data_IF_101919596143
#
_entry.id   IF_101919596143
#
_cell.length_a   1.000
_cell.length_b   1.000
_cell.length_c   1.000
_cell.angle_alpha   90.00
_cell.angle_beta   90.00
_cell.angle_gamma   90.00
#
_symmetry.space_group_name_H-M   'P 1'
#
loop_
_entity.id
_entity.type
_entity.pdbx_description
1 polymer ?
#
# COMPACT_ATOMS: atom_id res chain seq x y z
N UNK A 1 -29.95 -8.07 -10.37
CA UNK A 1 -30.15 -7.93 -11.94
C UNK A 1 -29.00 -8.02 -12.89
N UNK A 2 -27.82 -8.26 -11.86
CA UNK A 2 -26.40 -8.31 -13.38
C UNK A 2 -26.72 -10.15 -13.28
N UNK A 3 -26.99 -10.90 -12.61
CA UNK A 3 -27.04 -12.29 -13.17
C UNK A 3 -28.06 -12.43 -14.41
N UNK A 4 -29.30 -11.81 -13.79
CA UNK A 4 -29.95 -12.23 -15.04
C UNK A 4 -29.56 -11.76 -16.57
N UNK A 5 -29.35 -10.25 -16.82
CA UNK A 5 -28.75 -9.79 -17.23
C UNK A 5 -27.73 -10.53 -18.79
N UNK A 6 -26.85 -11.06 -17.68
CA UNK A 6 -25.41 -12.17 -18.20
C UNK A 6 -26.17 -13.31 -18.52
N UNK A 7 -27.21 -13.86 -17.89
CA UNK A 7 -28.23 -15.04 -18.76
C UNK A 7 -28.44 -14.81 -20.06
N UNK A 8 -29.36 -13.70 -19.99
CA UNK A 8 -30.04 -13.61 -21.21
C UNK A 8 -29.31 -13.07 -21.95
N UNK A 9 -28.45 -12.58 -22.17
CA UNK A 9 -27.24 -12.01 -23.26
C UNK A 9 -26.32 -13.33 -23.88
N UNK A 10 -26.25 -14.15 -22.90
CA UNK A 10 -25.51 -15.47 -23.69
C UNK A 10 -26.10 -16.47 -23.92
N UNK A 11 -27.53 -16.25 -23.49
CA UNK A 11 -28.38 -17.80 -24.32
C UNK A 11 -27.80 -19.26 -23.04
N UNK A 12 -27.24 -19.22 -22.37
CA UNK A 12 -26.57 -20.55 -21.81
C UNK A 12 -27.12 -20.58 -20.28
N UNK A 13 -27.14 -21.67 -19.60
CA UNK A 13 -27.50 -22.06 -18.19
C UNK A 13 -25.69 -21.60 -17.89
N UNK A 14 -26.01 -20.88 -17.01
CA UNK A 14 -24.89 -20.36 -15.73
C UNK A 14 -25.06 -20.89 -14.64
N UNK A 15 -23.95 -21.75 -13.93
CA UNK A 15 -23.81 -22.48 -12.83
C UNK A 15 -23.36 -21.07 -11.78
N UNK A 16 -24.20 -20.85 -10.66
CA UNK A 16 -23.43 -19.95 -9.84
C UNK A 16 -23.09 -20.62 -8.35
N UNK A 17 -21.52 -20.44 -8.01
CA UNK A 17 -21.68 -20.69 -6.86
C UNK A 17 -22.30 -19.84 -5.51
N UNK A 18 -22.05 -20.03 -4.45
CA UNK A 18 -22.62 -19.26 -2.98
C UNK A 18 -21.96 -18.17 -2.79
N UNK A 19 -22.46 -17.02 -2.60
CA UNK A 19 -21.67 -15.79 -3.25
C UNK A 19 -20.96 -15.50 -1.85
N UNK A 20 -19.62 -15.03 -1.82
CA UNK A 20 -18.11 -14.93 -1.14
C UNK A 20 -18.08 -13.34 -1.47
N UNK A 21 -17.62 -13.01 0.03
CA UNK A 21 -16.93 -11.70 0.24
C UNK A 21 -15.36 -11.43 0.18
N UNK A 22 -14.97 -10.92 -0.62
CA UNK A 22 -13.62 -9.72 -0.41
C UNK A 22 -12.99 -9.48 0.99
N UNK A 23 -11.71 -10.62 1.22
CA UNK A 23 -11.11 -10.31 2.83
C UNK A 23 -10.12 -8.81 2.25
N UNK A 24 -9.76 -8.18 3.38
CA UNK A 24 -8.41 -7.44 3.25
C UNK A 24 -7.69 -7.83 4.54
N UNK A 25 -6.55 -7.42 4.43
CA UNK A 25 -5.34 -8.06 4.99
C UNK A 25 -4.90 -6.45 6.22
N UNK A 26 -4.39 -7.02 6.73
CA UNK A 26 -3.79 -5.72 7.87
C UNK A 26 -2.58 -6.17 9.09
N UNK A 27 -2.10 -5.57 9.26
CA UNK A 27 -0.73 -5.87 10.51
C UNK A 27 -1.73 -4.97 11.60
N UNK A 28 -1.56 -5.65 13.13
CA UNK A 28 -1.62 -5.59 14.59
C UNK A 28 -0.72 -5.18 15.19
N UNK A 29 0.45 -5.38 14.94
CA UNK A 29 1.68 -4.85 15.36
C UNK A 29 2.77 -4.94 14.35
N UNK A 30 3.76 -3.98 14.87
CA UNK A 30 4.89 -3.94 14.08
C UNK A 30 5.71 -4.83 14.10
N UNK A 31 6.24 -5.31 12.63
CA UNK A 31 7.03 -6.60 12.69
C UNK A 31 8.50 -6.97 13.44
N UNK A 32 8.57 -8.14 14.34
CA UNK A 32 9.15 -8.07 15.13
C UNK A 32 10.74 -8.47 14.22
N UNK A 33 11.19 -8.72 13.36
CA UNK A 33 12.23 -8.49 12.42
C UNK A 33 12.01 -7.62 11.78
N UNK A 34 12.84 -7.08 11.13
CA UNK A 34 13.75 -6.16 9.98
C UNK A 34 13.47 -7.18 8.75
N UNK A 35 12.11 -7.28 7.80
CA UNK A 35 12.58 -8.51 6.63
C UNK A 35 13.42 -7.81 5.73
N UNK A 36 14.22 -8.29 4.88
CA UNK A 36 15.14 -7.94 3.72
C UNK A 36 15.13 -9.13 2.42
N UNK A 37 15.10 -8.43 1.37
CA UNK A 37 15.29 -9.21 0.41
C UNK A 37 16.42 -8.77 -0.70
N UNK A 38 16.93 -9.26 -1.46
CA UNK A 38 18.15 -9.14 -1.94
C UNK A 38 18.17 -9.99 -3.38
N UNK A 39 18.33 -9.24 -3.93
CA UNK A 39 18.15 -9.15 -5.84
C UNK A 39 19.16 -10.68 -6.17
N UNK A 40 18.52 -11.43 -7.66
CA UNK A 40 19.32 -12.31 -7.66
C UNK A 40 20.51 -12.07 -8.08
N UNK A 41 21.15 -11.22 -8.51
CA UNK A 41 22.44 -10.68 -8.96
C UNK A 41 23.61 -10.06 -7.52
N UNK A 42 22.70 -10.20 -6.73
CA UNK A 42 23.30 -9.97 -5.29
C UNK A 42 23.63 -8.53 -5.38
N UNK A 43 23.52 -7.01 -5.85
CA UNK A 43 23.55 -6.02 -5.52
C UNK A 43 23.22 -5.23 -4.78
N UNK A 44 21.83 -5.71 -4.95
CA UNK A 44 20.33 -4.73 -3.94
C UNK A 44 20.13 -5.40 -2.86
N UNK A 45 20.10 -4.75 -1.73
CA UNK A 45 19.48 -5.77 -0.72
C UNK A 45 18.65 -4.38 0.06
N UNK A 46 17.13 -5.10 -0.26
CA UNK A 46 16.03 -4.03 0.40
C UNK A 46 16.03 -4.48 2.12
N UNK A 47 15.29 -3.39 3.35
CA UNK A 47 14.83 -4.17 4.28
C UNK A 47 13.58 -3.35 4.32
N UNK A 48 12.73 -3.38 4.74
CA UNK A 48 11.72 -3.25 5.12
C UNK A 48 10.86 -3.53 6.75
N UNK A 49 10.06 -2.70 7.39
CA UNK A 49 9.30 -2.83 8.46
C UNK A 49 8.05 -3.09 8.13
N UNK A 50 7.03 -3.89 8.83
CA UNK A 50 5.43 -3.27 8.62
C UNK A 50 4.74 -2.33 10.18
N UNK A 51 4.08 -1.71 10.00
CA UNK A 51 3.33 -1.03 11.15
C UNK A 51 2.57 -0.71 11.13
N UNK A 52 1.17 -0.82 12.14
CA UNK A 52 -0.09 -0.83 12.16
C UNK A 52 -0.01 0.88 11.95
N UNK A 53 -1.40 1.18 10.83
CA UNK A 53 -1.97 2.84 10.44
C UNK A 53 -2.31 3.49 12.17
N UNK A 54 -2.10 4.46 11.96
CA UNK A 54 -2.80 5.39 13.05
C UNK A 54 -4.32 5.08 12.77
N UNK A 55 -5.13 5.18 13.89
CA UNK A 55 -6.71 5.44 13.87
C UNK A 55 -7.13 6.47 12.79
N UNK A 56 -8.33 6.17 12.12
CA UNK A 56 -8.71 7.22 10.85
C UNK A 56 -7.86 8.08 9.99
N UNK A 57 -6.63 7.35 9.75
CA UNK A 57 -5.89 8.26 8.71
C UNK A 57 -6.13 6.92 7.78
N UNK A 58 -6.52 5.48 7.45
CA UNK A 58 -7.24 4.91 6.49
C UNK A 58 -8.47 5.46 5.89
N UNK A 59 -9.09 6.54 6.68
CA UNK A 59 -10.60 6.91 6.14
C UNK A 59 -9.86 8.46 5.62
N UNK A 60 -8.95 9.16 6.37
CA UNK A 60 -8.82 10.66 5.54
C UNK A 60 -7.95 10.29 3.89
N UNK A 61 -7.02 8.71 4.13
CA UNK A 61 -6.76 8.26 2.45
C UNK A 61 -7.82 8.28 1.45
N UNK A 62 -8.82 7.26 1.96
CA UNK A 62 -9.89 6.75 1.31
C UNK A 62 -10.72 8.03 0.55
N UNK A 63 -11.06 9.14 1.18
CA UNK A 63 -11.40 10.69 1.04
C UNK A 63 -10.85 11.32 0.08
N UNK A 64 -9.51 11.18 -0.51
CA UNK A 64 -8.91 11.50 -0.91
C UNK A 64 -7.89 12.77 -0.37
N UNK A 65 -8.49 13.10 0.92
CA UNK A 65 -7.69 14.61 1.33
C UNK A 65 -6.01 14.59 1.40
N UNK A 66 -5.26 13.05 1.30
CA UNK A 66 -3.61 13.15 1.10
C UNK A 66 -3.59 13.53 -0.11
N UNK A 67 -4.09 13.20 -1.21
CA UNK A 67 -3.60 13.52 -2.51
C UNK A 67 -2.74 14.78 -2.58
N UNK A 68 -3.32 15.51 -2.30
CA UNK A 68 -1.99 17.08 -2.32
C UNK A 68 -1.34 16.97 -1.40
N UNK A 69 0.53 17.05 -1.59
CA UNK A 69 1.30 16.67 -1.11
C UNK A 69 1.42 18.14 -0.27
N UNK A 70 1.53 19.58 0.05
CA UNK A 70 0.88 20.16 1.41
C UNK A 70 0.18 20.23 2.09
N UNK A 71 -0.92 19.70 1.59
CA UNK A 71 -2.27 19.10 2.46
C UNK A 71 -1.91 18.28 3.60
N UNK A 72 -1.37 16.72 2.37
CA UNK A 72 -0.37 15.83 3.39
C UNK A 72 -0.07 16.14 4.27
N UNK A 73 1.07 17.17 4.62
CA UNK A 73 2.02 16.81 5.21
C UNK A 73 1.46 17.76 6.23
N UNK A 74 0.82 18.55 5.66
CA UNK A 74 -0.30 19.53 7.08
C UNK A 74 -1.11 18.29 7.90
N UNK A 75 -1.77 17.49 7.43
CA UNK A 75 -2.96 16.34 8.00
C UNK A 75 -2.28 15.96 9.23
N UNK A 76 -0.93 14.91 8.47
CA UNK A 76 -0.28 14.36 9.27
C UNK A 76 0.86 14.88 10.32
N UNK A 77 1.24 15.93 10.32
CA UNK A 77 1.73 16.65 11.14
C UNK A 77 0.52 17.29 12.29
N UNK A 78 -0.02 17.66 11.93
CA UNK A 78 -1.14 18.61 13.37
C UNK A 78 -2.06 17.40 13.07
N UNK A 79 -2.54 16.37 12.77
CA UNK A 79 -4.15 15.61 12.82
C UNK A 79 -2.90 14.32 13.62
N UNK A 80 -2.04 13.67 13.04
CA UNK A 80 -1.63 12.25 13.33
C UNK A 80 -0.31 12.75 14.22
N UNK A 81 0.38 13.79 14.59
CA UNK A 81 1.68 14.26 15.06
C UNK A 81 2.63 13.21 14.48
N UNK A 82 2.79 13.16 13.41
CA UNK A 82 4.09 12.65 12.16
C UNK A 82 5.05 13.47 12.41
N UNK A 83 6.23 13.37 12.90
CA UNK A 83 7.41 13.85 12.81
C UNK A 83 7.43 14.30 10.60
N UNK A 84 7.93 15.63 11.27
CA UNK A 84 8.85 16.06 9.70
C UNK A 84 9.23 15.42 8.52
N UNK A 85 10.50 15.16 9.15
CA UNK A 85 11.04 13.38 8.11
C UNK A 85 9.86 12.53 8.16
N UNK A 86 9.49 12.10 8.95
CA UNK A 86 8.13 10.82 8.22
C UNK A 86 7.63 11.29 7.32
N UNK A 87 6.75 12.52 7.57
CA UNK A 87 5.91 12.60 7.17
C UNK A 87 5.96 13.74 5.79
N UNK A 88 7.86 13.93 5.05
CA UNK A 88 7.66 14.25 3.93
C UNK A 88 8.80 12.95 3.39
N UNK A 89 9.23 11.95 4.46
CA UNK A 89 9.52 10.63 3.61
C UNK A 89 8.40 9.27 2.96
N UNK A 90 7.22 10.07 2.35
CA UNK A 90 5.94 9.50 1.66
C UNK A 90 6.70 9.24 0.37
N UNK A 91 6.49 7.66 -0.10
CA UNK A 91 6.93 7.76 -1.28
C UNK A 91 5.50 7.37 -2.42
N UNK A 92 4.51 6.30 -1.58
CA UNK A 92 3.57 5.77 -2.64
C UNK A 92 2.18 5.78 -1.42
N UNK A 93 1.61 5.68 -2.20
CA UNK A 93 -0.10 4.87 -1.27
C UNK A 93 -0.46 3.41 -2.44
N UNK A 94 -0.66 2.87 -1.65
CA UNK A 94 -0.57 1.08 -2.32
C UNK A 94 -2.15 0.68 -1.84
N UNK A 95 -2.85 -0.18 -2.78
CA UNK A 95 -2.16 -0.37 -4.26
C UNK A 95 -2.58 0.54 -5.57
N UNK A 96 -4.14 1.74 -4.71
CA UNK A 96 -4.14 2.88 -5.56
C UNK A 96 -3.78 3.74 -4.97
N UNK A 97 -3.74 5.34 -5.27
CA UNK A 97 -3.73 6.66 -4.59
C UNK A 97 -4.83 6.72 -3.22
N UNK A 98 -6.08 6.21 -3.23
CA UNK A 98 -7.08 6.19 -2.52
C UNK A 98 -7.33 4.72 -1.15
N UNK A 99 -5.93 4.06 -1.60
CA UNK A 99 -5.88 2.61 -0.52
C UNK A 99 -5.16 2.95 0.39
N UNK A 100 -5.67 2.59 1.75
CA UNK A 100 -5.33 2.30 2.55
C UNK A 100 -3.37 1.79 3.52
N UNK A 101 -2.46 2.05 2.43
CA UNK A 101 -1.27 1.63 2.54
C UNK A 101 -0.35 2.50 1.91
N UNK A 102 1.35 2.66 2.90
CA UNK A 102 1.87 4.03 3.09
C UNK A 102 3.39 3.46 2.66
N UNK A 103 3.93 3.62 1.71
CA UNK A 103 5.70 3.29 1.63
C UNK A 103 6.19 4.61 2.04
N UNK A 104 6.56 4.52 3.33
CA UNK A 104 7.86 5.44 3.78
C UNK A 104 9.27 4.61 3.57
N UNK A 105 9.76 5.81 3.53
CA UNK A 105 11.54 5.96 3.71
C UNK A 105 11.89 6.01 4.66
N UNK A 106 12.46 5.63 5.64
CA UNK A 106 13.13 5.77 6.84
C UNK A 106 14.79 5.20 6.61
N UNK A 107 15.31 5.82 5.49
CA UNK A 107 16.74 5.24 5.95
C UNK A 107 17.95 6.75 6.24
N UNK A 108 18.45 6.34 6.78
CA UNK A 108 19.02 7.27 7.60
C UNK A 108 20.39 7.04 6.62
N UNK A 109 21.00 7.17 5.34
CA UNK A 109 21.99 7.02 4.62
C UNK A 109 22.06 8.03 3.83
N UNK A 110 23.55 8.10 4.23
CA UNK A 110 23.99 9.91 3.48
C UNK A 110 23.69 9.40 1.46
N UNK A 111 23.41 8.52 1.32
CA UNK A 111 23.52 8.40 -0.24
C UNK A 111 21.90 8.29 -1.14
N UNK A 112 21.37 9.15 -0.66
CA UNK A 112 19.62 9.54 -1.35
C UNK A 112 19.64 9.72 -2.53
N UNK A 113 20.72 9.92 -3.70
CA UNK A 113 20.88 9.86 -4.97
C UNK A 113 20.69 8.66 -5.33
N UNK A 114 21.36 7.66 -5.19
CA UNK A 114 21.36 6.04 -5.55
C UNK A 114 19.73 5.65 -5.17
N UNK A 115 19.16 5.95 -3.66
CA UNK A 115 17.84 5.51 -3.22
C UNK A 115 17.23 6.10 -4.29
N UNK A 116 17.03 7.41 -4.78
CA UNK A 116 16.07 7.81 -5.54
C UNK A 116 15.83 7.48 -6.46
N UNK A 117 16.93 7.15 -7.54
CA UNK A 117 17.01 6.12 -8.99
C UNK A 117 16.34 4.87 -8.33
N UNK A 118 16.01 4.38 -7.50
CA UNK A 118 15.23 2.95 -7.53
C UNK A 118 14.24 3.15 -6.97
N UNK A 119 13.75 4.50 -6.54
CA UNK A 119 12.78 4.35 -5.90
C UNK A 119 11.44 4.00 -6.74
N UNK A 120 11.50 4.22 -8.21
CA UNK A 120 10.41 4.02 -9.16
C UNK A 120 10.32 2.55 -9.23
N UNK A 121 11.50 1.73 -8.91
CA UNK A 121 11.13 0.32 -8.91
C UNK A 121 10.92 -0.22 -7.94
N UNK A 122 10.69 0.54 -6.89
CA UNK A 122 10.41 0.07 -5.36
C UNK A 122 8.74 0.00 -5.23
N UNK A 123 8.51 1.47 -5.42
CA UNK A 123 7.26 1.80 -5.62
C UNK A 123 6.00 0.95 -6.61
N UNK A 124 6.63 0.59 -7.12
CA UNK A 124 6.26 -0.36 -8.21
C UNK A 124 5.73 -1.60 -7.90
N UNK A 125 6.87 -2.28 -7.24
CA UNK A 125 6.86 -3.59 -6.52
C UNK A 125 6.00 -3.35 -5.43
N UNK A 126 5.68 -2.69 -4.64
CA UNK A 126 5.04 -1.99 -3.13
C UNK A 126 4.23 -2.09 -4.05
N UNK A 127 3.09 -1.23 -5.09
CA UNK A 127 1.96 -1.24 -5.20
C UNK A 127 1.19 -2.79 -5.64
N UNK A 128 2.27 -3.61 -6.04
CA UNK A 128 1.88 -4.22 -7.01
C UNK A 128 1.54 -5.83 -5.66
N UNK A 129 2.56 -6.03 -4.28
CA UNK A 129 2.19 -6.65 -3.44
C UNK A 129 1.23 -6.78 -3.02
N UNK A 130 0.66 -5.04 -2.54
CA UNK A 130 -0.08 -4.82 -1.74
C UNK A 130 -1.39 -4.96 -2.43
N UNK A 131 -1.26 -5.10 -3.30
CA UNK A 131 -2.67 -5.52 -4.49
C UNK A 131 -2.93 -6.76 -3.97
N UNK A 132 -2.29 -7.79 -4.45
CA UNK A 132 -2.01 -9.54 -4.29
C UNK A 132 -1.86 -9.73 -2.86
N UNK A 133 -1.67 -9.47 -1.21
CA UNK A 133 -1.82 -9.40 -0.56
C UNK A 133 -0.79 -11.06 -0.04
N UNK A 134 -0.11 -11.05 0.57
CA UNK A 134 0.28 -12.53 1.12
C UNK A 134 -0.16 -13.58 1.57
N UNK A 135 -1.41 -13.30 2.25
CA UNK A 135 -2.30 -14.21 2.91
C UNK A 135 -3.56 -15.07 2.01
N UNK A 136 -4.21 -14.34 1.04
CA UNK A 136 -5.18 -14.58 0.77
C UNK A 136 -5.07 -14.05 -0.99
N UNK A 137 -3.90 -13.83 -1.72
CA UNK A 137 -4.31 -13.09 -3.12
C UNK A 137 -5.34 -12.40 -2.85
N UNK A 138 -5.44 -11.04 -2.08
CA UNK A 138 -6.79 -10.08 -1.98
C UNK A 138 -6.62 -8.49 -1.92
#
# INVERSE_FOLDING_TARGET
>A
CVLHDLRNYSEIEIKVSDPIVKFSETVIDTSCIKCYAETPNKKNKLTMIAEPLDKGLDIDISLGLLNNKPNQFNILKNKYNWDVLAANSIWAFGPSNLDSNILLDDSLLSNKSLLNSTKYFITQGFQWSVREGPLCDE
#
